data_IF_909763128551
#
_entry.id   IF_909763128551
#
_cell.length_a   1.000
_cell.length_b   1.000
_cell.length_c   1.000
_cell.angle_alpha   90.00
_cell.angle_beta   90.00
_cell.angle_gamma   90.00
#
_symmetry.space_group_name_H-M   'P 1'
#
loop_
_entity.id
_entity.type
_entity.pdbx_description
1 polymer ?
#
# COMPACT_ATOMS: atom_id res chain seq x y z
N UNK A 1 25.66 -17.13 -33.45
CA UNK A 1 24.90 -16.20 -32.75
C UNK A 1 24.38 -17.53 -31.60
N UNK A 2 25.03 -17.66 -30.03
CA UNK A 2 24.35 -18.42 -29.36
C UNK A 2 23.50 -17.69 -28.64
N UNK A 3 22.07 -17.91 -29.43
CA UNK A 3 20.46 -17.98 -28.34
C UNK A 3 21.03 -17.98 -27.00
N UNK A 4 21.15 -16.71 -26.59
CA UNK A 4 21.06 -16.54 -25.13
C UNK A 4 19.78 -16.99 -24.97
N UNK A 5 19.40 -17.67 -23.67
CA UNK A 5 17.63 -18.22 -23.24
C UNK A 5 17.60 -17.47 -22.40
N UNK A 6 16.69 -15.73 -22.46
CA UNK A 6 16.35 -14.89 -21.43
C UNK A 6 15.61 -16.09 -20.56
N UNK A 7 15.15 -16.58 -20.64
CA UNK A 7 14.38 -17.37 -19.67
C UNK A 7 14.71 -17.88 -18.97
N UNK A 8 16.03 -18.58 -19.11
CA UNK A 8 17.17 -19.20 -17.94
C UNK A 8 17.50 -18.38 -16.92
N UNK A 9 16.96 -16.41 -17.08
CA UNK A 9 17.11 -15.99 -15.74
C UNK A 9 16.05 -15.86 -14.87
N UNK A 10 16.19 -16.48 -13.70
CA UNK A 10 14.97 -16.38 -13.22
C UNK A 10 14.20 -15.44 -12.41
N UNK A 11 14.88 -13.97 -12.15
CA UNK A 11 13.80 -12.86 -11.90
C UNK A 11 13.17 -12.12 -13.07
N UNK A 12 13.87 -12.50 -15.00
CA UNK A 12 13.31 -11.98 -15.32
C UNK A 12 11.67 -13.26 -15.71
N UNK A 13 11.82 -14.02 -15.81
CA UNK A 13 10.74 -15.11 -16.08
C UNK A 13 9.79 -15.08 -15.02
N UNK A 14 9.97 -14.61 -13.68
CA UNK A 14 9.25 -15.09 -13.02
C UNK A 14 8.26 -13.13 -13.13
N UNK A 15 9.11 -12.29 -13.84
CA UNK A 15 8.42 -11.09 -14.24
C UNK A 15 7.39 -11.12 -15.14
N UNK A 16 7.83 -11.94 -16.41
CA UNK A 16 6.83 -12.21 -17.23
C UNK A 16 5.88 -13.23 -16.72
N UNK A 17 5.79 -13.74 -16.13
CA UNK A 17 4.37 -14.55 -15.10
C UNK A 17 3.87 -13.86 -14.26
N UNK A 18 4.12 -12.83 -13.62
CA UNK A 18 3.53 -11.99 -13.19
C UNK A 18 2.71 -11.04 -14.25
N UNK A 19 3.44 -10.42 -15.09
CA UNK A 19 3.01 -9.86 -16.81
C UNK A 19 1.64 -10.42 -16.98
N UNK A 20 1.98 -11.53 -16.71
CA UNK A 20 0.66 -12.72 -17.56
C UNK A 20 -0.63 -12.92 -16.55
N UNK A 21 -0.37 -12.81 -15.29
CA UNK A 21 -1.32 -13.14 -14.93
C UNK A 21 -1.93 -11.66 -14.76
N UNK A 22 -1.32 -10.62 -14.52
CA UNK A 22 -1.78 -8.86 -14.86
C UNK A 22 -2.84 -8.92 -16.06
N UNK A 23 -2.05 -9.89 -17.24
CA UNK A 23 -2.65 -9.13 -18.46
C UNK A 23 -4.11 -10.04 -18.67
N UNK A 24 -3.96 -11.14 -17.85
CA UNK A 24 -5.48 -12.20 -17.68
C UNK A 24 -6.79 -11.57 -16.90
N UNK A 25 -5.89 -10.92 -15.59
CA UNK A 25 -7.13 -10.61 -14.77
C UNK A 25 -7.55 -8.89 -15.82
N UNK A 26 -6.94 -8.02 -16.69
CA UNK A 26 -7.24 -7.22 -17.15
C UNK A 26 -8.37 -7.86 -18.22
N UNK A 27 -7.99 -8.64 -19.07
CA UNK A 27 -8.64 -9.20 -19.90
C UNK A 27 -9.93 -9.98 -19.27
N UNK A 28 -9.72 -10.69 -18.25
CA UNK A 28 -10.90 -11.01 -17.46
C UNK A 28 -11.80 -9.93 -16.89
N UNK A 29 -11.46 -8.92 -16.68
CA UNK A 29 -11.94 -8.23 -16.13
C UNK A 29 -13.13 -7.31 -17.17
N UNK A 30 -12.31 -6.89 -18.27
CA UNK A 30 -12.80 -6.26 -19.61
C UNK A 30 -13.76 -7.05 -20.26
N UNK A 31 -13.59 -8.39 -20.15
CA UNK A 31 -15.00 -9.25 -20.45
C UNK A 31 -15.89 -9.49 -19.43
N UNK A 32 -15.64 -8.92 -18.01
CA UNK A 32 -16.47 -9.09 -17.23
C UNK A 32 -17.60 -7.67 -17.39
N UNK A 33 -16.58 -6.52 -17.20
CA UNK A 33 -17.33 -5.56 -17.71
C UNK A 33 -18.34 -5.30 -18.89
N UNK A 34 -17.65 -5.53 -19.92
CA UNK A 34 -18.48 -5.79 -21.30
C UNK A 34 -19.74 -6.67 -21.31
N UNK A 35 -19.57 -7.81 -20.45
CA UNK A 35 -20.69 -8.36 -20.35
C UNK A 35 -21.99 -7.87 -19.41
N UNK A 36 -21.03 -7.44 -18.36
CA UNK A 36 -22.19 -6.28 -17.58
C UNK A 36 -22.91 -5.85 -18.23
N UNK A 37 -22.37 -4.99 -18.91
CA UNK A 37 -22.53 -3.41 -19.91
C UNK A 37 -24.02 -4.51 -20.37
N UNK A 38 -23.48 -5.02 -21.92
CA UNK A 38 -24.37 -5.81 -22.48
C UNK A 38 -25.47 -6.03 -22.07
N UNK A 39 -25.64 -7.19 -20.62
CA UNK A 39 -26.89 -7.47 -19.73
C UNK A 39 -27.43 -6.44 -18.47
N UNK A 40 -27.00 -5.60 -18.59
CA UNK A 40 -27.74 -4.58 -17.83
C UNK A 40 -28.65 -3.33 -18.89
N UNK A 41 -27.66 -3.03 -19.80
CA UNK A 41 -28.18 -2.08 -20.77
C UNK A 41 -29.55 -2.55 -21.66
N UNK A 42 -29.41 -3.58 -21.76
CA UNK A 42 -30.24 -4.92 -23.00
C UNK A 42 -32.04 -4.18 -22.59
N UNK A 43 -32.61 -4.16 -21.65
CA UNK A 43 -33.69 -4.17 -21.13
C UNK A 43 -34.04 -2.66 -20.79
N UNK A 44 -34.77 -1.81 -20.95
CA UNK A 44 -35.51 -0.52 -20.88
C UNK A 44 -35.50 -0.43 -19.53
N UNK A 45 -34.79 0.24 -18.49
CA UNK A 45 -35.20 0.92 -16.77
C UNK A 45 -36.60 0.86 -16.78
N UNK A 46 -37.48 1.44 -17.55
CA UNK A 46 -39.26 1.39 -17.33
C UNK A 46 -39.78 0.12 -17.21
N UNK A 47 -38.77 -1.12 -17.60
CA UNK A 47 -39.81 -2.36 -17.96
C UNK A 47 -39.37 -3.27 -16.02
N UNK A 48 -38.57 -2.45 -15.71
CA UNK A 48 -38.38 -2.69 -14.42
C UNK A 48 -38.96 -2.72 -12.96
N UNK A 49 -40.01 -3.39 -13.09
CA UNK A 49 -41.26 -3.51 -11.55
C UNK A 49 -40.60 -2.57 -10.37
N UNK A 50 -40.98 -1.46 -9.76
CA UNK A 50 -40.82 -1.32 -8.29
C UNK A 50 -40.60 -2.61 -7.31
N UNK A 51 -39.46 -2.46 -6.51
CA UNK A 51 -38.99 -4.04 -5.88
C UNK A 51 -38.39 -2.76 -4.50
N UNK A 52 -38.84 -3.90 -3.05
CA UNK A 52 -38.16 -3.43 -2.25
C UNK A 52 -37.07 -4.00 -1.83
N UNK A 53 -35.76 -3.65 -2.07
CA UNK A 53 -34.56 -4.43 -1.52
C UNK A 53 -34.42 -5.24 -0.39
N UNK A 54 -34.15 -6.60 -0.26
CA UNK A 54 -34.17 -7.75 0.92
C UNK A 54 -33.57 -6.92 2.28
N UNK A 55 -34.24 -6.54 3.35
CA UNK A 55 -33.42 -6.24 4.49
C UNK A 55 -32.77 -7.27 5.29
N UNK A 56 -31.36 -7.08 4.83
CA UNK A 56 -30.24 -7.97 6.04
C UNK A 56 -30.48 -8.41 7.07
N UNK A 57 -30.48 -9.61 7.47
CA UNK A 57 -30.55 -9.64 8.92
C UNK A 57 -29.43 -9.90 9.95
N UNK A 58 -29.62 -9.92 11.22
CA UNK A 58 -28.95 -8.77 11.84
C UNK A 58 -27.69 -9.63 12.36
N UNK A 59 -27.53 -10.73 12.13
CA UNK A 59 -26.72 -11.76 11.68
C UNK A 59 -25.90 -11.95 10.42
N UNK A 60 -26.59 -11.35 9.61
CA UNK A 60 -25.89 -10.79 8.02
C UNK A 60 -24.81 -9.50 8.33
N UNK A 61 -25.12 -8.65 9.13
CA UNK A 61 -24.36 -7.46 9.59
C UNK A 61 -22.78 -7.32 9.74
N UNK A 62 -22.62 -6.25 9.37
CA UNK A 62 -21.47 -6.43 9.46
C UNK A 62 -20.59 -4.88 9.49
N UNK A 63 -20.32 -4.14 10.77
CA UNK A 63 -20.32 -3.02 11.05
C UNK A 63 -18.78 -2.98 12.16
N UNK A 64 -18.45 -1.79 11.82
CA UNK A 64 -16.95 -1.23 13.05
C UNK A 64 -17.64 -0.53 13.68
N UNK A 65 -16.98 0.47 15.40
CA UNK A 65 -17.19 1.37 16.02
C UNK A 65 -17.33 2.66 15.72
N UNK A 66 -16.91 2.79 13.54
CA UNK A 66 -16.78 4.17 13.11
C UNK A 66 -17.59 4.24 12.39
N UNK A 67 -18.67 3.18 12.10
CA UNK A 67 -19.79 3.09 11.24
C UNK A 67 -20.96 3.44 12.98
N UNK A 68 -21.02 4.22 13.66
CA UNK A 68 -21.55 4.59 14.54
C UNK A 68 -22.10 5.71 14.65
N UNK A 69 -22.52 6.62 14.20
CA UNK A 69 -22.84 7.76 14.73
C UNK A 69 -23.83 7.83 15.87
N UNK A 70 -23.68 8.78 16.97
CA UNK A 70 -24.39 9.33 18.00
C UNK A 70 -25.53 10.14 17.31
N UNK A 71 -27.12 9.61 17.48
CA UNK A 71 -28.26 10.13 16.90
C UNK A 71 -28.75 11.17 17.75
N UNK A 72 -28.70 10.17 18.93
CA UNK A 72 -28.78 11.41 20.02
C UNK A 72 -28.84 10.81 21.34
N UNK A 73 -28.60 11.79 22.35
CA UNK A 73 -28.14 11.21 24.05
C UNK A 73 -29.34 11.89 24.85
N UNK A 74 -29.96 10.99 25.27
CA UNK A 74 -31.30 10.99 25.99
C UNK A 74 -30.76 11.29 27.49
N UNK A 75 -31.39 12.13 28.35
CA UNK A 75 -31.70 11.65 29.30
C UNK A 75 -32.27 10.52 30.35
N UNK A 76 -31.82 9.60 30.82
CA UNK A 76 -32.68 8.30 30.75
C UNK A 76 -32.96 8.40 32.90
N UNK A 77 -32.19 9.24 33.07
CA UNK A 77 -32.87 8.92 34.60
C UNK A 77 -31.57 9.75 35.36
N UNK A 78 -31.92 10.42 36.42
CA UNK A 78 -30.93 11.96 37.58
C UNK A 78 -31.90 11.82 38.62
N UNK A 79 -30.60 11.78 39.86
CA UNK A 79 -31.61 12.08 41.04
C UNK A 79 -31.74 13.71 41.10
N UNK A 80 -32.88 14.14 41.55
CA UNK A 80 -33.03 15.69 41.98
C UNK A 80 -33.70 15.94 43.52
N UNK A 81 -33.85 16.82 43.76
CA UNK A 81 -34.43 17.05 45.04
C UNK A 81 -35.70 16.63 44.78
N UNK A 82 -36.51 16.95 46.43
CA UNK A 82 -37.72 17.04 46.63
C UNK A 82 -38.19 18.04 45.85
N UNK A 83 -37.82 19.51 46.02
CA UNK A 83 -38.28 20.71 45.48
C UNK A 83 -38.09 20.37 43.92
N UNK A 84 -36.73 19.91 43.14
CA UNK A 84 -37.03 19.53 41.67
C UNK A 84 -38.02 18.73 40.95
N UNK A 85 -38.72 17.54 42.06
CA UNK A 85 -39.56 16.60 41.92
C UNK A 85 -41.03 17.71 42.08
N UNK A 86 -40.96 18.22 42.47
CA UNK A 86 -42.83 18.80 43.12
C UNK A 86 -42.77 19.91 41.91
N UNK A 87 -41.65 20.67 41.18
CA UNK A 87 -41.43 21.15 40.38
C UNK A 87 -42.13 20.57 39.04
N UNK A 88 -41.00 19.56 38.89
CA UNK A 88 -41.41 18.81 37.76
C UNK A 88 -43.05 17.89 37.55
N UNK A 89 -43.35 17.18 38.49
CA UNK A 89 -45.03 16.72 38.75
C UNK A 89 -45.78 17.32 38.41
N UNK A 90 -45.67 18.94 38.86
CA UNK A 90 -46.77 19.93 39.35
C UNK A 90 -47.24 19.69 40.48
N UNK A 91 -46.49 19.19 41.83
CA UNK A 91 -47.38 18.77 42.92
C UNK A 91 -46.65 19.41 43.81
N UNK A 92 -47.87 20.10 44.95
CA UNK A 92 -47.28 20.46 45.78
C UNK A 92 -45.93 19.88 46.60
N UNK A 93 -44.66 21.03 47.23
CA UNK A 93 -43.90 20.58 48.28
C UNK A 93 -44.29 19.77 48.96
N UNK A 94 -44.88 20.05 50.03
CA UNK A 94 -45.72 19.10 50.84
C UNK A 94 -46.18 17.82 51.08
N UNK A 95 -46.96 17.37 49.91
CA UNK A 95 -47.29 16.60 49.08
C UNK A 95 -46.10 15.75 49.35
N UNK A 96 -44.98 15.62 48.16
CA UNK A 96 -43.94 15.29 48.21
C UNK A 96 -43.37 14.87 49.46
N UNK A 97 -42.66 15.50 50.35
CA UNK A 97 -41.79 15.48 51.47
C UNK A 97 -42.99 14.48 52.17
N UNK A 98 -44.09 14.59 52.46
CA UNK A 98 -45.03 13.68 53.12
C UNK A 98 -44.81 12.19 52.08
N UNK A 99 -45.09 12.33 51.02
CA UNK A 99 -45.28 11.02 50.63
C UNK A 99 -42.81 10.69 50.10
N UNK A 100 -42.18 11.20 50.58
CA UNK A 100 -40.90 10.80 50.85
C UNK A 100 -40.94 10.18 52.55
N UNK A 101 -41.57 10.72 53.15
CA UNK A 101 -41.77 10.36 54.37
C UNK A 101 -42.14 9.25 54.55
N UNK A 102 -43.21 8.36 53.87
CA UNK A 102 -44.25 7.20 53.95
C UNK A 102 -43.63 6.18 53.21
N UNK A 103 -42.37 6.49 52.53
CA UNK A 103 -41.66 5.64 51.72
C UNK A 103 -42.46 5.57 50.30
N UNK A 104 -43.45 6.38 49.76
CA UNK A 104 -43.96 6.00 48.54
C UNK A 104 -43.68 6.56 47.65
N UNK A 105 -42.32 7.31 47.61
CA UNK A 105 -41.41 7.49 46.47
C UNK A 105 -40.20 7.04 46.43
N UNK A 106 -39.86 6.06 47.21
CA UNK A 106 -38.97 5.17 47.22
C UNK A 106 -38.80 4.95 45.71
N UNK A 107 -37.28 4.69 45.14
CA UNK A 107 -35.88 5.12 46.70
C UNK A 107 -35.21 6.76 46.93
N UNK A 108 -35.47 7.04 48.01
CA UNK A 108 -35.16 8.48 48.63
C UNK A 108 -33.85 7.67 49.14
N UNK A 109 -32.55 8.67 48.80
CA UNK A 109 -31.32 8.78 49.40
C UNK A 109 -30.91 10.45 49.59
N UNK A 110 -30.16 10.34 50.31
CA UNK A 110 -29.34 11.88 51.01
C UNK A 110 -28.11 11.91 49.77
N UNK A 111 -27.97 13.24 49.31
CA UNK A 111 -27.25 13.51 48.39
C UNK A 111 -25.73 13.77 49.26
N UNK A 112 -24.56 13.14 48.62
CA UNK A 112 -23.45 12.94 49.80
C UNK A 112 -22.67 14.18 49.85
N UNK A 113 -23.14 15.33 49.00
CA UNK A 113 -22.52 16.71 48.35
C UNK A 113 -23.17 17.85 49.76
N UNK A 114 -24.48 17.56 49.96
CA UNK A 114 -25.42 19.12 50.34
C UNK A 114 -26.13 18.40 51.53
N UNK A 115 -26.37 17.05 51.56
CA UNK A 115 -27.66 16.36 52.64
C UNK A 115 -28.42 16.38 53.08
N UNK A 116 -29.29 16.87 51.34
CA UNK A 116 -30.55 16.92 51.28
C UNK A 116 -31.06 15.40 50.18
N UNK A 117 -32.44 15.51 50.63
CA UNK A 117 -33.17 14.76 50.16
C UNK A 117 -33.16 14.31 48.25
N UNK A 118 -33.04 12.92 48.15
CA UNK A 118 -32.89 13.19 46.19
C UNK A 118 -34.29 11.84 46.18
N UNK A 119 -34.09 11.94 44.96
CA UNK A 119 -35.30 10.92 44.47
C UNK A 119 -34.93 10.27 43.19
N UNK A 120 -35.36 9.55 42.71
CA UNK A 120 -34.78 9.47 40.84
C UNK A 120 -36.39 10.07 40.28
N UNK A 121 -35.91 10.40 39.26
CA UNK A 121 -36.54 11.00 38.18
C UNK A 121 -35.80 10.33 36.87
N UNK A 122 -36.97 9.80 36.06
CA UNK A 122 -38.69 9.84 35.89
C UNK A 122 -39.16 9.18 36.93
N UNK A 123 -40.05 8.90 37.47
CA UNK A 123 -41.01 8.19 38.46
C UNK A 123 -41.01 6.79 37.84
N UNK A 124 -41.00 6.51 36.45
CA UNK A 124 -41.18 4.91 35.77
C UNK A 124 -39.95 4.26 36.34
N UNK A 125 -39.03 4.82 36.65
CA UNK A 125 -37.59 4.05 36.88
C UNK A 125 -37.22 4.24 38.46
N UNK A 126 -38.09 4.53 39.04
CA UNK A 126 -38.26 4.22 40.95
C UNK A 126 -37.94 3.04 40.99
N UNK A 127 -38.77 2.24 40.55
CA UNK A 127 -39.12 0.93 41.19
C UNK A 127 -37.90 -0.09 40.57
N UNK A 128 -36.73 0.52 39.41
CA UNK A 128 -35.53 -0.37 39.40
C UNK A 128 -34.61 -0.88 40.47
N UNK A 129 -34.22 -1.69 40.59
CA UNK A 129 -33.12 -2.34 41.73
C UNK A 129 -31.91 -1.31 41.62
N UNK A 130 -31.22 -0.62 42.85
CA UNK A 130 -30.36 0.12 42.93
C UNK A 130 -28.91 -0.07 42.04
N UNK A 131 -28.53 -1.17 42.01
CA UNK A 131 -27.18 -1.81 40.91
C UNK A 131 -27.34 -0.37 39.15
N UNK A 132 -29.19 -0.59 38.89
CA UNK A 132 -28.93 0.01 38.02
C UNK A 132 -29.41 1.08 37.35
N UNK A 133 -29.40 2.02 38.96
CA UNK A 133 -29.59 3.14 39.34
C UNK A 133 -27.97 3.96 38.84
N UNK A 134 -28.05 5.34 38.40
CA UNK A 134 -26.90 6.22 38.75
C UNK A 134 -26.85 6.39 40.67
N UNK A 135 -25.49 6.44 40.42
CA UNK A 135 -25.32 6.85 41.81
C UNK A 135 -26.02 8.09 42.44
N UNK A 136 -26.18 8.36 43.66
CA UNK A 136 -26.92 9.38 44.13
C UNK A 136 -26.46 10.43 44.20
N UNK A 137 -27.00 11.38 43.23
CA UNK A 137 -26.36 12.91 43.02
C UNK A 137 -25.56 12.66 41.62
N UNK A 138 -25.85 11.52 41.44
CA UNK A 138 -25.38 11.49 39.40
C UNK A 138 -26.25 11.26 38.07
N UNK A 139 -26.02 11.38 37.09
CA UNK A 139 -27.00 11.34 35.80
C UNK A 139 -26.91 10.43 35.07
N UNK A 140 -27.77 9.56 34.42
CA UNK A 140 -27.86 8.37 33.60
C UNK A 140 -28.17 8.85 32.58
N UNK A 141 -27.47 8.64 31.01
CA UNK A 141 -27.42 8.30 29.74
C UNK A 141 -28.36 7.63 29.07
N UNK A 142 -28.92 7.46 27.81
CA UNK A 142 -29.18 7.07 26.72
C UNK A 142 -28.87 7.10 25.57
N UNK A 143 -27.79 6.39 24.85
CA UNK A 143 -27.40 6.88 23.69
C UNK A 143 -27.84 6.28 22.74
N UNK A 144 -28.68 6.95 21.82
CA UNK A 144 -29.16 6.24 20.61
C UNK A 144 -28.49 6.07 19.89
N UNK A 145 -27.43 5.30 18.81
CA UNK A 145 -26.59 4.65 18.08
C UNK A 145 -27.62 4.67 16.47
N UNK A 146 -27.48 5.94 15.35
CA UNK A 146 -27.02 5.23 14.26
C UNK A 146 -26.16 4.10 13.54
N UNK A 147 -26.40 3.29 13.23
CA UNK A 147 -25.27 1.96 12.50
C UNK A 147 -24.94 1.77 11.15
N UNK A 148 -24.09 2.20 10.16
CA UNK A 148 -24.09 1.93 8.96
C UNK A 148 -23.64 0.79 8.71
N UNK A 149 -24.59 -0.45 8.36
CA UNK A 149 -24.27 -1.67 8.67
C UNK A 149 -23.85 -2.12 7.10
N UNK A 150 -23.30 -3.12 6.68
CA UNK A 150 -22.96 -3.61 5.57
C UNK A 150 -23.73 -5.20 5.53
N UNK A 151 -24.03 -5.69 4.70
CA UNK A 151 -24.43 -7.17 4.64
C UNK A 151 -23.81 -7.67 2.95
N UNK A 152 -23.61 -8.79 2.85
CA UNK A 152 -23.36 -9.35 1.33
C UNK A 152 -24.52 -9.48 0.73
N UNK A 153 -24.31 -9.49 -0.61
CA UNK A 153 -25.88 -9.60 -1.09
C UNK A 153 -25.47 -10.79 -1.44
N UNK A 154 -26.63 -12.25 -0.95
CA UNK A 154 -26.29 -13.58 -1.13
C UNK A 154 -27.09 -13.58 -2.37
N UNK A 155 -27.10 -13.64 -3.55
CA UNK A 155 -27.41 -13.88 -4.97
C UNK A 155 -27.10 -15.83 -4.90
N UNK A 156 -28.36 -16.64 -4.83
CA UNK A 156 -28.51 -17.94 -4.93
C UNK A 156 -28.71 -18.23 -6.67
N UNK A 157 -27.30 -18.52 -7.05
CA UNK A 157 -27.42 -18.59 -8.50
C UNK A 157 -28.09 -20.17 -9.28
N UNK A 158 -28.29 -21.04 -8.17
CA UNK A 158 -28.94 -22.48 -8.62
C UNK A 158 -30.36 -22.30 -8.38
N UNK A 159 -31.00 -21.50 -7.38
CA UNK A 159 -32.61 -20.58 -7.80
C UNK A 159 -32.83 -20.31 -8.70
N UNK A 160 -33.60 -21.28 -9.90
CA UNK A 160 -34.15 -20.26 -10.87
C UNK A 160 -35.45 -19.49 -10.52
N UNK A 161 -35.96 -19.87 -9.70
CA UNK A 161 -37.24 -19.23 -9.16
C UNK A 161 -37.14 -17.44 -8.85
N UNK A 162 -35.49 -17.50 -8.06
CA UNK A 162 -35.02 -16.01 -7.67
C UNK A 162 -33.97 -15.22 -8.70
N UNK A 163 -33.99 -16.00 -9.86
CA UNK A 163 -33.03 -15.76 -11.31
C UNK A 163 -33.75 -14.31 -11.41
N UNK A 164 -34.97 -14.50 -11.36
CA UNK A 164 -35.42 -13.00 -12.11
C UNK A 164 -35.55 -12.11 -11.28
N UNK A 165 -35.64 -12.52 -9.69
CA UNK A 165 -36.04 -11.20 -8.69
C UNK A 165 -34.24 -10.34 -8.61
N UNK A 166 -33.38 -11.54 -8.65
CA UNK A 166 -31.94 -11.14 -8.55
C UNK A 166 -30.98 -10.27 -10.17
N UNK A 167 -31.90 -10.80 -11.08
CA UNK A 167 -31.35 -10.39 -12.25
C UNK A 167 -32.08 -8.83 -11.91
N UNK A 168 -33.44 -8.52 -11.49
CA UNK A 168 -34.01 -7.42 -11.65
C UNK A 168 -33.63 -6.33 -10.55
N UNK A 169 -32.84 -7.00 -9.30
CA UNK A 169 -32.17 -6.18 -8.30
C UNK A 169 -31.21 -5.83 -8.84
N UNK A 170 -30.08 -6.77 -9.50
CA UNK A 170 -28.87 -6.10 -10.24
C UNK A 170 -29.03 -5.36 -11.37
N UNK A 171 -30.15 -5.12 -12.27
CA UNK A 171 -30.50 -4.02 -12.87
C UNK A 171 -31.13 -2.89 -12.24
N UNK A 172 -32.03 -2.64 -11.56
CA UNK A 172 -31.56 -1.57 -10.35
C UNK A 172 -30.46 -0.77 -9.83
N UNK A 173 -29.95 -1.48 -9.49
CA UNK A 173 -28.48 -1.44 -8.72
C UNK A 173 -27.71 -0.69 -9.71
N UNK A 174 -27.69 -1.37 -11.35
CA UNK A 174 -26.64 -0.94 -12.33
C UNK A 174 -27.49 0.64 -12.81
N UNK A 175 -28.82 0.77 -12.82
CA UNK A 175 -29.44 1.99 -13.17
C UNK A 175 -29.09 2.89 -12.38
N UNK A 176 -28.87 2.60 -10.90
CA UNK A 176 -28.71 4.10 -9.85
C UNK A 176 -27.20 3.94 -9.87
N UNK A 177 -26.40 3.40 -10.36
CA UNK A 177 -25.33 4.12 -10.40
C UNK A 177 -24.36 5.30 -10.95
N UNK A 178 -25.21 5.37 -12.42
CA UNK A 178 -24.83 6.43 -13.19
C UNK A 178 -25.53 6.06 -14.66
N UNK A 179 -24.56 7.09 -16.12
CA UNK A 179 -25.21 6.48 -17.56
C UNK A 179 -24.19 5.57 -17.58
N UNK A 180 -24.66 4.17 -18.39
CA UNK A 180 -24.24 3.21 -18.87
C UNK A 180 -22.31 3.86 -19.38
N UNK A 181 -22.42 4.49 -20.56
CA UNK A 181 -20.97 4.97 -20.41
C UNK A 181 -19.80 5.20 -19.84
N UNK A 182 -20.67 6.23 -18.97
CA UNK A 182 -20.15 6.99 -17.86
C UNK A 182 -19.58 6.12 -17.15
N UNK A 183 -20.30 5.09 -16.35
CA UNK A 183 -19.45 3.53 -15.63
C UNK A 183 -19.02 2.38 -16.01
N UNK A 184 -19.22 2.68 -17.40
CA UNK A 184 -18.01 1.73 -18.32
C UNK A 184 -16.74 2.15 -17.96
N UNK A 185 -16.57 3.83 -19.03
CA UNK A 185 -15.00 4.74 -18.66
C UNK A 185 -14.68 4.35 -17.25
N UNK A 186 -15.29 4.58 -16.36
CA UNK A 186 -15.01 5.07 -14.91
C UNK A 186 -14.59 3.38 -14.40
N UNK A 187 -15.34 2.58 -14.81
CA UNK A 187 -14.62 1.05 -14.65
C UNK A 187 -13.59 0.57 -15.13
N UNK A 188 -13.29 0.75 -16.34
CA UNK A 188 -12.50 0.96 -17.07
C UNK A 188 -11.06 1.59 -16.63
N UNK A 189 -11.10 2.87 -16.33
CA UNK A 189 -10.23 3.97 -15.70
C UNK A 189 -9.52 3.43 -14.49
N UNK A 190 -10.35 2.03 -13.37
CA UNK A 190 -9.71 1.43 -12.55
C UNK A 190 -9.58 0.47 -12.85
N UNK A 191 -9.70 -0.36 -13.82
CA UNK A 191 -8.94 -1.29 -14.28
C UNK A 191 -7.19 -1.19 -14.24
N UNK A 192 -6.98 -0.10 -15.73
CA UNK A 192 -6.39 0.52 -15.89
C UNK A 192 -5.35 0.85 -14.95
N UNK A 193 -5.95 1.83 -13.76
CA UNK A 193 -4.73 2.84 -12.72
C UNK A 193 -4.38 1.22 -12.10
N UNK A 194 -5.18 0.46 -11.67
CA UNK A 194 -4.75 -0.82 -10.78
C UNK A 194 -3.62 -1.50 -11.39
N UNK A 195 -4.20 -2.22 -12.90
CA UNK A 195 -2.74 -3.05 -13.43
C UNK A 195 -1.90 -2.28 -13.74
N UNK A 196 -1.61 -0.86 -13.84
CA UNK A 196 -0.78 0.37 -14.08
C UNK A 196 0.12 -0.05 -12.51
N UNK A 197 -0.36 -0.40 -11.58
CA UNK A 197 0.34 -0.13 -10.48
C UNK A 197 0.74 -1.07 -10.23
N UNK A 198 0.17 -2.68 -10.79
CA UNK A 198 0.62 -3.86 -10.22
C UNK A 198 1.65 -3.97 -11.20
N UNK A 199 2.00 -3.67 -12.47
CA UNK A 199 2.71 -4.13 -13.61
C UNK A 199 4.03 -2.83 -12.60
N UNK A 200 4.43 -1.79 -12.12
CA UNK A 200 5.04 -1.24 -11.47
C UNK A 200 5.53 -2.32 -10.68
N UNK A 201 5.02 -2.59 -9.63
CA UNK A 201 5.03 -3.06 -8.66
C UNK A 201 5.97 -4.51 -8.95
N UNK A 202 5.43 -5.39 -9.77
CA UNK A 202 5.97 -6.42 -10.74
C UNK A 202 7.80 -6.33 -11.72
N UNK A 203 7.75 -4.65 -11.73
CA UNK A 203 8.80 -4.63 -12.39
C UNK A 203 9.80 -3.86 -10.61
N UNK A 204 9.38 -3.21 -10.07
CA UNK A 204 10.08 -3.29 -8.73
C UNK A 204 11.23 -4.33 -8.21
N UNK A 205 9.81 -5.74 -8.32
CA UNK A 205 10.24 -7.04 -7.67
C UNK A 205 11.04 -7.54 -8.49
N UNK A 206 10.81 -7.21 -9.65
CA UNK A 206 12.36 -8.05 -10.83
C UNK A 206 13.97 -7.31 -10.68
N UNK A 207 13.33 -5.62 -10.21
CA UNK A 207 14.68 -5.34 -10.23
C UNK A 207 15.25 -5.48 -8.70
N UNK A 208 14.99 -5.96 -7.84
CA UNK A 208 15.47 -6.36 -6.21
C UNK A 208 15.80 -7.23 -6.73
N UNK A 209 14.79 -8.47 -7.31
CA UNK A 209 15.23 -9.66 -7.98
C UNK A 209 16.73 -10.10 -8.58
N UNK A 210 17.01 -8.87 -9.40
CA UNK A 210 18.11 -8.61 -10.45
C UNK A 210 19.10 -8.44 -9.70
N UNK A 211 19.33 -7.59 -8.92
CA UNK A 211 20.27 -7.03 -7.67
C UNK A 211 20.73 -8.29 -6.97
N UNK A 212 19.65 -9.09 -6.07
CA UNK A 212 19.95 -10.24 -5.87
C UNK A 212 20.58 -11.11 -6.53
N UNK A 213 20.22 -11.93 -7.46
CA UNK A 213 20.74 -12.64 -8.45
C UNK A 213 22.27 -12.49 -9.24
N UNK A 214 22.48 -10.64 -9.20
CA UNK A 214 24.20 -10.57 -9.63
C UNK A 214 24.63 -10.43 -8.74
N UNK A 215 24.57 -9.88 -7.03
CA UNK A 215 25.39 -10.31 -6.30
C UNK A 215 25.59 -11.43 -5.74
N UNK A 216 24.44 -12.57 -5.61
CA UNK A 216 25.26 -14.33 -5.61
C UNK A 216 25.89 -14.69 -6.44
N UNK A 217 25.60 -13.71 -7.89
CA UNK A 217 26.62 -14.71 -9.34
C UNK A 217 28.06 -14.00 -8.38
N UNK A 218 28.57 -12.87 -8.23
CA UNK A 218 29.64 -12.00 -7.69
C UNK A 218 29.56 -11.39 -6.30
N UNK A 219 30.03 -12.48 -5.40
CA UNK A 219 29.40 -11.96 -3.72
C UNK A 219 30.73 -11.29 -3.49
N UNK A 220 31.78 -11.01 -4.28
CA UNK A 220 32.98 -10.51 -3.61
C UNK A 220 32.58 -8.60 -4.03
N UNK A 221 31.69 -8.31 -4.55
CA UNK A 221 31.61 -6.77 -5.02
C UNK A 221 30.72 -6.57 -3.24
N UNK A 222 30.20 -7.22 -2.58
CA UNK A 222 29.37 -6.83 -1.50
C UNK A 222 30.71 -6.80 -0.55
N UNK A 223 31.41 -7.54 -0.65
CA UNK A 223 32.76 -7.83 0.34
C UNK A 223 33.66 -6.72 0.25
N UNK A 224 33.79 -5.82 -1.06
CA UNK A 224 34.26 -4.83 -1.39
C UNK A 224 34.07 -3.45 -1.00
N UNK A 225 33.08 -2.96 -0.82
CA UNK A 225 32.03 -2.17 -0.64
C UNK A 225 32.29 -0.81 -1.49
N UNK A 226 31.18 -0.16 -1.93
CA UNK A 226 31.41 0.99 -2.08
C UNK A 226 32.77 1.93 -1.13
N UNK A 227 33.16 2.07 -0.95
CA UNK A 227 34.56 2.79 0.01
C UNK A 227 33.78 4.20 0.21
N UNK A 228 33.10 4.86 0.04
CA UNK A 228 32.68 6.19 0.03
C UNK A 228 32.22 6.88 1.34
N UNK A 229 31.21 5.66 1.71
CA UNK A 229 30.40 5.24 3.20
C UNK A 229 31.03 4.12 3.72
N UNK A 230 31.57 4.03 4.70
CA UNK A 230 31.93 2.84 6.07
C UNK A 230 30.83 2.50 6.65
N UNK A 231 29.90 1.96 5.98
CA UNK A 231 28.80 0.75 7.14
C UNK A 231 29.97 0.05 7.53
N UNK A 232 29.89 0.14 8.72
CA UNK A 232 30.80 -1.23 9.87
C UNK A 232 29.90 -2.23 10.24
N UNK A 233 29.93 -2.82 9.36
CA UNK A 233 29.25 -4.32 10.01
C UNK A 233 29.94 -4.63 11.74
N UNK A 234 28.80 -4.75 12.53
CA UNK A 234 29.56 -5.17 14.15
C UNK A 234 29.61 -6.98 13.66
N UNK A 235 30.41 -7.85 14.98
CA UNK A 235 30.19 -9.01 14.61
C UNK A 235 28.47 -9.15 15.39
N UNK A 236 28.20 -8.72 16.24
CA UNK A 236 26.85 -8.77 16.50
C UNK A 236 26.14 -9.07 15.69
N UNK A 237 26.07 -7.87 14.43
CA UNK A 237 25.43 -7.83 13.37
C UNK A 237 25.22 -9.27 12.31
N UNK A 238 26.44 -9.57 12.17
CA UNK A 238 26.58 -10.84 10.86
C UNK A 238 26.43 -11.61 12.19
N UNK A 239 26.26 -12.19 13.87
CA UNK A 239 25.31 -13.00 14.36
C UNK A 239 23.86 -13.53 13.84
N UNK A 240 23.17 -11.74 14.35
CA UNK A 240 21.73 -11.37 13.95
C UNK A 240 21.49 -12.10 12.36
N UNK A 241 22.37 -11.26 11.22
CA UNK A 241 21.65 -11.50 9.92
C UNK A 241 21.94 -13.20 9.18
N UNK A 242 22.82 -13.49 9.98
CA UNK A 242 22.94 -15.23 9.73
C UNK A 242 22.46 -15.90 10.35
N UNK A 243 21.71 -15.63 11.44
CA UNK A 243 20.08 -16.19 12.31
C UNK A 243 21.26 -17.44 13.52
N UNK A 244 22.35 -16.76 13.54
CA UNK A 244 23.30 -17.28 15.07
C UNK A 244 23.94 -18.19 13.64
N UNK A 245 24.26 -17.68 12.57
CA UNK A 245 25.55 -18.67 11.86
C UNK A 245 24.56 -20.12 11.40
N UNK A 246 23.26 -20.09 11.51
CA UNK A 246 22.76 -21.00 10.49
C UNK A 246 22.84 -21.21 9.27
N UNK A 247 22.77 -19.80 8.67
CA UNK A 247 22.93 -20.25 7.35
C UNK A 247 23.90 -18.82 6.42
N UNK A 248 25.05 -19.23 5.63
CA UNK A 248 25.09 -18.30 5.28
C UNK A 248 24.58 -17.83 3.67
N UNK A 249 23.73 -18.48 3.22
CA UNK A 249 22.65 -17.67 2.16
C UNK A 249 22.16 -16.41 3.16
N UNK A 250 21.28 -17.01 4.43
CA UNK A 250 20.26 -15.77 5.35
C UNK A 250 21.44 -14.48 5.28
N UNK A 251 22.73 -15.04 5.59
CA UNK A 251 23.60 -13.82 5.57
C UNK A 251 24.35 -12.84 4.20
N UNK A 252 24.19 -13.90 3.15
CA UNK A 252 24.19 -13.28 1.93
C UNK A 252 23.10 -12.16 1.64
N UNK A 253 21.63 -13.07 2.01
CA UNK A 253 20.54 -11.59 1.74
C UNK A 253 20.24 -10.70 2.48
N UNK A 254 20.76 -10.89 3.38
CA UNK A 254 20.26 -9.63 4.66
C UNK A 254 21.62 -8.48 4.41
N UNK A 255 22.49 -9.03 3.57
CA UNK A 255 23.74 -8.00 3.15
C UNK A 255 22.81 -7.45 1.81
N UNK A 256 22.38 -7.95 0.90
CA UNK A 256 21.90 -7.43 -0.28
C UNK A 256 20.96 -6.38 0.19
N UNK A 257 20.27 -6.65 1.00
CA UNK A 257 19.02 -6.24 1.68
C UNK A 257 19.47 -4.77 1.73
N UNK A 258 20.47 -4.51 2.77
CA UNK A 258 20.93 -3.74 3.56
C UNK A 258 21.67 -2.76 2.49
N UNK A 259 22.29 -3.39 1.18
CA UNK A 259 22.70 -2.48 0.12
C UNK A 259 21.68 -2.24 -0.70
N UNK A 260 20.91 -2.50 -0.92
CA UNK A 260 19.52 -1.95 -1.20
C UNK A 260 18.79 -0.60 -1.16
N UNK A 261 18.42 -1.20 0.53
CA UNK A 261 17.92 0.47 1.27
C UNK A 261 19.07 1.34 1.42
N UNK A 262 20.52 1.20 1.59
CA UNK A 262 21.44 2.29 1.28
C UNK A 262 21.41 2.92 0.14
N UNK A 263 21.16 2.39 -1.10
CA UNK A 263 20.79 2.90 -2.55
C UNK A 263 19.38 3.48 -2.40
N UNK A 264 18.44 3.03 -1.53
CA UNK A 264 16.93 3.66 -1.49
C UNK A 264 17.24 4.73 -0.76
N UNK A 265 18.03 4.93 0.65
CA UNK A 265 17.45 6.11 1.17
C UNK A 265 17.85 7.40 1.01
N UNK A 266 17.56 7.66 -0.39
CA UNK A 266 17.69 9.03 -1.21
C UNK A 266 16.19 9.10 -2.03
N UNK A 267 15.35 8.38 -1.83
CA UNK A 267 13.99 8.43 -2.05
C UNK A 267 13.73 7.93 -3.76
N UNK A 268 14.66 7.68 -4.10
CA UNK A 268 14.66 6.76 -5.71
C UNK A 268 14.49 5.31 -5.44
N UNK A 269 13.39 4.31 -5.29
CA UNK A 269 13.53 3.22 -4.94
C UNK A 269 13.93 2.34 -6.41
N UNK A 270 12.81 2.60 -7.74
CA UNK A 270 13.25 1.67 -9.02
C UNK A 270 14.46 2.48 -9.24
N UNK A 271 14.95 3.92 -9.39
CA UNK A 271 16.16 4.30 -9.77
C UNK A 271 17.15 4.15 -9.26
N UNK A 272 17.37 4.25 -7.58
CA UNK A 272 18.42 3.65 -6.78
C UNK A 272 18.69 1.99 -7.17
N UNK A 273 17.57 1.15 -7.56
CA UNK A 273 18.17 -0.27 -8.01
C UNK A 273 18.92 -0.03 -9.57
N UNK A 274 18.06 0.48 -10.20
CA UNK A 274 19.03 0.94 -11.73
C UNK A 274 20.47 1.34 -11.14
N UNK A 275 20.53 2.23 -10.49
CA UNK A 275 21.90 3.08 -10.09
C UNK A 275 23.11 2.13 -9.47
N UNK A 276 22.28 1.22 -8.94
CA UNK A 276 23.25 -0.09 -7.83
C UNK A 276 23.46 -1.01 -9.10
N UNK A 277 22.38 -1.19 -9.93
CA UNK A 277 22.81 -2.17 -10.87
C UNK A 277 24.21 -1.27 -12.00
N UNK A 278 24.20 -0.59 -12.06
CA UNK A 278 24.92 0.34 -12.70
C UNK A 278 26.49 0.62 -12.22
N UNK A 279 26.12 1.13 -11.24
CA UNK A 279 27.56 1.38 -10.14
C UNK A 279 28.29 0.17 -10.21
N UNK A 280 27.27 -0.70 -9.28
CA UNK A 280 28.28 -2.08 -8.88
C UNK A 280 28.86 -2.73 -10.26
N UNK A 281 28.07 -3.18 -11.03
CA UNK A 281 28.30 -4.12 -12.32
C UNK A 281 28.61 -3.34 -13.87
N UNK A 282 28.80 -2.19 -13.93
CA UNK A 282 29.17 -1.57 -15.27
C UNK A 282 28.61 -1.72 -16.48
N UNK A 283 27.15 -1.68 -16.85
CA UNK A 283 26.60 -2.20 -17.91
C UNK A 283 27.14 -1.63 -18.96
N UNK A 284 27.26 -2.59 -20.03
CA UNK A 284 27.89 -1.96 -21.42
C UNK A 284 27.30 -1.07 -22.12
N UNK A 285 25.70 -1.45 -21.90
CA UNK A 285 24.63 -0.26 -22.16
C UNK A 285 23.66 0.03 -21.46
N UNK A 286 23.56 1.09 -21.12
CA UNK A 286 22.44 1.53 -20.59
C UNK A 286 21.14 1.35 -20.32
N UNK A 287 20.26 0.98 -19.17
CA UNK A 287 19.48 -0.10 -18.48
C UNK A 287 18.08 0.84 -19.15
N UNK A 288 18.28 1.97 -19.34
CA UNK A 288 17.07 3.03 -19.95
C UNK A 288 16.98 3.31 -21.27
N UNK A 289 17.75 2.69 -22.06
CA UNK A 289 18.04 2.92 -23.36
C UNK A 289 17.36 1.75 -23.87
N UNK A 290 16.43 1.15 -24.29
CA UNK A 290 15.61 0.43 -25.34
C UNK A 290 14.36 0.81 -26.00
N UNK A 291 13.96 -0.02 -27.11
CA UNK A 291 12.80 0.50 -27.76
C UNK A 291 11.37 -0.30 -28.09
N UNK A 292 10.72 0.10 -27.76
CA UNK A 292 9.30 -0.40 -27.90
C UNK A 292 8.44 0.34 -29.29
N UNK A 293 7.25 -0.14 -29.74
CA UNK A 293 6.32 0.08 -30.20
C UNK A 293 5.00 0.19 -30.14
N UNK A 294 4.01 0.79 -30.15
CA UNK A 294 3.06 1.24 -30.08
C UNK A 294 2.36 2.20 -31.39
N UNK A 295 1.19 1.17 -31.56
CA UNK A 295 0.46 1.66 -32.47
C UNK A 295 1.22 1.58 -34.02
N UNK A 296 2.31 0.87 -33.81
CA UNK A 296 3.19 0.81 -35.41
C UNK A 296 4.18 1.73 -35.45
N UNK A 297 4.28 2.63 -34.32
CA UNK A 297 5.32 3.91 -34.10
C UNK A 297 6.58 3.19 -33.32
N UNK A 298 7.36 3.57 -33.68
CA UNK A 298 8.56 3.21 -32.73
C UNK A 298 9.00 4.05 -31.69
N UNK A 299 9.41 3.92 -30.72
CA UNK A 299 9.87 4.76 -29.99
C UNK A 299 11.02 4.49 -29.12
N UNK A 300 11.74 5.05 -28.19
CA UNK A 300 12.73 4.83 -27.15
C UNK A 300 12.47 5.27 -26.05
N UNK A 301 13.04 4.39 -25.15
CA UNK A 301 13.08 4.69 -23.51
C UNK A 301 14.37 5.09 -23.76
N UNK A 302 14.08 6.57 -22.52
CA UNK A 302 15.37 6.80 -21.51
C UNK A 302 14.81 6.54 -19.79
N UNK A 303 15.51 7.81 -19.51
CA UNK A 303 15.64 8.01 -17.94
C UNK A 303 14.16 8.55 -17.35
N UNK A 304 14.32 9.89 -18.50
CA UNK A 304 12.92 10.73 -17.96
C UNK A 304 11.47 9.68 -18.18
N UNK A 305 11.49 8.70 -19.46
CA UNK A 305 10.30 8.03 -19.75
C UNK A 305 9.79 6.80 -18.58
N UNK A 306 10.98 6.64 -17.68
CA UNK A 306 10.55 6.00 -16.42
C UNK A 306 10.53 6.78 -15.18
N UNK A 307 10.76 7.96 -14.99
CA UNK A 307 11.06 8.88 -13.87
C UNK A 307 9.04 9.48 -13.79
N UNK A 308 9.06 9.59 -15.35
CA UNK A 308 7.38 9.89 -15.55
C UNK A 308 6.13 8.76 -14.87
N UNK A 309 6.52 7.36 -15.09
CA UNK A 309 6.13 6.61 -14.39
C UNK A 309 6.13 6.33 -13.27
N UNK A 310 7.27 7.17 -12.38
CA UNK A 310 7.65 6.92 -11.55
C UNK A 310 6.66 8.05 -10.68
N UNK A 311 7.04 9.03 -11.15
CA UNK A 311 5.87 10.36 -10.60
C UNK A 311 4.48 9.99 -10.45
N UNK A 312 4.06 9.46 -11.87
CA UNK A 312 2.67 9.22 -11.74
C UNK A 312 2.32 7.89 -10.64
N UNK A 313 2.94 6.98 -10.34
CA UNK A 313 2.83 6.19 -9.27
C UNK A 313 2.87 6.48 -7.81
N UNK A 314 3.81 7.60 -8.18
CA UNK A 314 3.87 8.37 -6.50
C UNK A 314 2.50 9.37 -6.79
N UNK A 315 2.10 10.16 -7.27
CA UNK A 315 1.05 10.66 -7.07
C UNK A 315 -0.30 10.04 -6.70
N UNK A 316 -0.22 8.84 -7.63
CA UNK A 316 -1.62 7.69 -7.51
C UNK A 316 -1.57 7.14 -5.98
N UNK A 317 -0.77 6.65 -5.48
CA UNK A 317 -0.42 6.37 -4.40
C UNK A 317 -0.54 7.23 -3.17
N UNK A 318 0.50 8.47 -2.97
CA UNK A 318 0.36 9.11 -2.06
C UNK A 318 -0.61 10.51 -1.98
N UNK A 319 -1.19 10.93 -3.53
CA UNK A 319 -1.23 12.08 -3.33
C UNK A 319 -3.43 11.48 -3.48
N UNK A 320 -3.56 10.27 -4.03
CA UNK A 320 -4.82 10.04 -4.54
C UNK A 320 -4.64 10.24 -5.84
N UNK A 321 -4.18 10.75 -6.79
CA UNK A 321 -3.82 11.34 -7.89
C UNK A 321 -3.84 12.39 -8.66
N UNK A 322 -4.01 13.43 -7.35
CA UNK A 322 -4.23 15.17 -7.47
C UNK A 322 -2.79 15.14 -7.66
N UNK A 323 -2.56 16.16 -8.58
CA UNK A 323 -1.80 16.83 -9.17
C UNK A 323 -1.20 18.63 -9.10
N UNK A 324 -0.12 18.95 -8.72
CA UNK A 324 0.12 20.13 -8.55
C UNK A 324 0.46 21.19 -9.89
N UNK A 325 0.89 22.42 -9.94
CA UNK A 325 1.34 23.03 -11.28
C UNK A 325 2.30 22.89 -11.99
N UNK A 326 3.20 22.42 -10.55
CA UNK A 326 4.57 21.72 -11.07
C UNK A 326 4.62 20.91 -11.64
N UNK A 327 3.84 19.37 -11.50
CA UNK A 327 4.17 18.28 -12.20
C UNK A 327 3.02 18.47 -13.63
N UNK A 328 2.41 19.05 -13.60
CA UNK A 328 1.95 19.80 -14.85
C UNK A 328 2.71 20.09 -16.08
N UNK A 329 3.23 20.87 -15.29
CA UNK A 329 4.55 21.62 -16.09
C UNK A 329 5.45 20.75 -16.37
N UNK A 330 5.92 19.89 -15.77
CA UNK A 330 7.02 18.77 -15.98
C UNK A 330 6.62 17.64 -16.37
N UNK A 331 5.18 16.94 -17.00
CA UNK A 331 4.43 16.02 -17.37
C UNK A 331 3.21 16.75 -18.47
N UNK A 332 3.49 17.69 -19.39
CA UNK A 332 2.31 17.92 -19.97
C UNK A 332 0.98 16.52 -20.74
N UNK A 333 2.00 15.75 -21.25
CA UNK A 333 1.44 14.80 -21.92
C UNK A 333 0.93 13.73 -20.98
N UNK A 334 0.57 13.96 -20.01
CA UNK A 334 0.31 12.92 -18.46
C UNK A 334 -1.39 13.40 -19.05
N UNK A 335 -2.42 12.31 -19.20
CA UNK A 335 -3.70 12.65 -18.82
C UNK A 335 -4.32 13.01 -17.69
N UNK A 336 -5.20 14.31 -17.63
CA UNK A 336 -5.80 14.61 -16.36
C UNK A 336 -7.16 15.12 -16.71
N UNK A 337 -8.44 14.64 -15.52
CA UNK A 337 -9.46 15.10 -15.52
C UNK A 337 -9.84 15.47 -14.33
N UNK A 338 -10.14 16.58 -13.88
CA UNK A 338 -10.43 17.50 -13.14
C UNK A 338 -9.33 18.10 -12.25
N UNK A 339 -8.02 17.84 -12.36
CA UNK A 339 -6.87 17.84 -11.74
C UNK A 339 -6.38 16.68 -11.33
N UNK A 340 -6.72 15.74 -11.67
CA UNK A 340 -6.69 14.01 -11.21
C UNK A 340 -6.09 13.64 -12.45
N UNK A 341 -5.26 12.61 -12.21
CA UNK A 341 -4.50 11.78 -13.08
C UNK A 341 -5.25 10.91 -13.52
N UNK A 342 -5.32 10.37 -14.94
CA UNK A 342 -6.44 9.42 -15.73
C UNK A 342 -5.62 8.43 -16.05
N UNK A 343 -5.38 6.93 -15.94
CA UNK A 343 -5.00 5.98 -16.61
C UNK A 343 -5.17 5.75 -17.51
N UNK A 344 -6.05 5.95 -19.21
CA UNK A 344 -6.11 5.84 -20.27
C UNK A 344 -5.60 4.46 -20.97
N UNK A 345 -6.48 3.70 -21.67
CA UNK A 345 -5.82 2.63 -22.06
C UNK A 345 -4.35 3.06 -23.35
N UNK A 346 -4.60 4.08 -23.24
CA UNK A 346 -3.02 4.40 -24.45
C UNK A 346 -1.63 4.76 -23.26
N UNK A 347 -2.40 5.39 -21.99
CA UNK A 347 -1.33 5.53 -20.91
C UNK A 347 -0.84 4.23 -20.49
N UNK A 348 -1.90 3.38 -20.29
CA UNK A 348 -1.75 2.01 -19.56
C UNK A 348 -0.55 1.09 -20.63
N UNK A 349 -1.00 1.03 -21.99
CA UNK A 349 -0.75 0.62 -22.78
C UNK A 349 0.88 1.05 -22.99
N UNK A 350 1.71 2.12 -22.97
CA UNK A 350 2.73 2.83 -23.01
C UNK A 350 3.41 2.26 -21.78
N UNK A 351 2.72 2.56 -20.71
CA UNK A 351 3.72 2.32 -19.77
C UNK A 351 4.10 0.73 -19.17
N UNK A 352 3.01 -0.02 -19.57
CA UNK A 352 3.54 -1.88 -19.86
C UNK A 352 4.50 -2.00 -21.12
N UNK A 353 4.82 -1.59 -22.05
CA UNK A 353 6.07 -1.51 -22.78
C UNK A 353 6.89 -0.76 -22.47
N UNK A 354 6.63 0.33 -21.70
CA UNK A 354 7.81 0.96 -21.33
C UNK A 354 9.03 -0.06 -20.34
N UNK A 355 8.21 -0.41 -19.34
CA UNK A 355 8.54 -1.50 -18.05
C UNK A 355 9.02 -2.59 -18.68
N UNK A 356 8.11 -3.30 -19.58
CA UNK A 356 9.02 -4.37 -20.33
C UNK A 356 10.02 -4.33 -21.14
N UNK A 357 9.89 -3.22 -22.05
CA UNK A 357 11.42 -3.00 -22.49
C UNK A 357 12.40 -2.43 -22.00
N UNK A 358 12.15 -1.86 -20.54
CA UNK A 358 13.57 -1.62 -19.77
C UNK A 358 14.19 -3.11 -19.59
N UNK A 359 13.02 -3.45 -18.81
CA UNK A 359 13.09 -4.96 -18.06
C UNK A 359 13.87 -6.24 -19.05
N UNK A 360 13.35 -6.10 -20.21
CA UNK A 360 13.84 -7.00 -20.98
C UNK A 360 15.67 -6.54 -21.53
N UNK A 361 15.98 -5.12 -21.41
CA UNK A 361 17.43 -4.47 -21.43
C UNK A 361 18.08 -5.23 -20.60
N UNK A 362 17.63 -4.96 -18.93
CA UNK A 362 18.44 -5.23 -18.10
C UNK A 362 18.64 -6.61 -17.92
N UNK A 363 17.87 -7.81 -18.32
CA UNK A 363 17.86 -9.13 -18.33
C UNK A 363 18.73 -9.56 -19.25
N UNK A 364 18.45 -8.81 -20.25
CA UNK A 364 19.93 -9.13 -22.26
C UNK A 364 21.18 -9.15 -21.53
N UNK A 365 21.02 -8.04 -20.90
CA UNK A 365 22.51 -7.38 -20.65
C UNK A 365 23.31 -8.44 -19.65
N UNK A 366 22.32 -8.89 -18.69
CA UNK A 366 22.90 -9.37 -17.57
C UNK A 366 23.16 -10.93 -18.05
N UNK A 367 22.10 -12.03 -19.18
CA UNK A 367 22.07 -13.06 -19.61
C UNK A 367 23.96 -13.09 -20.28
N UNK A 368 24.02 -12.08 -21.19
CA UNK A 368 25.09 -12.10 -22.03
C UNK A 368 26.22 -11.86 -21.70
N UNK A 369 26.20 -11.64 -20.66
CA UNK A 369 27.52 -11.04 -19.86
C UNK A 369 27.82 -9.93 -20.23
N UNK A 370 27.26 -8.82 -20.65
CA UNK A 370 27.28 -7.35 -21.07
C UNK A 370 27.90 -6.40 -19.93
N UNK A 371 28.21 -6.35 -18.95
CA UNK A 371 28.85 -6.19 -18.14
C UNK A 371 29.74 -6.34 -17.47
N UNK A 372 30.54 -5.62 -16.53
CA UNK A 372 31.83 -5.77 -15.26
C UNK A 372 31.40 -5.76 -14.21
N UNK A 373 31.44 -6.85 -13.32
CA UNK A 373 31.88 -6.36 -11.79
C UNK A 373 33.08 -5.22 -11.90
N UNK A 374 32.47 -4.46 -11.01
CA UNK A 374 33.58 -3.29 -10.75
C UNK A 374 34.87 -3.67 -10.00
N UNK A 375 35.09 -4.47 -9.52
CA UNK A 375 36.33 -4.76 -8.55
C UNK A 375 37.36 -5.34 -9.91
N UNK A 376 36.90 -5.51 -10.94
CA UNK A 376 37.93 -6.36 -11.79
C UNK A 376 39.04 -5.38 -12.63
N UNK A 377 38.72 -4.13 -12.60
CA UNK A 377 39.50 -3.48 -13.43
C UNK A 377 40.86 -2.29 -12.39
N UNK A 378 40.62 -2.63 -11.29
CA UNK A 378 41.64 -2.03 -10.30
C UNK A 378 42.90 -3.19 -10.58
N UNK A 379 42.78 -4.48 -10.86
CA UNK A 379 44.13 -5.43 -10.57
C UNK A 379 44.46 -5.21 -12.14
N UNK A 380 44.37 -4.50 -13.22
CA UNK A 380 45.13 -4.15 -14.38
C UNK A 380 45.64 -3.09 -14.25
N UNK A 381 45.54 -2.17 -13.65
CA UNK A 381 46.03 -0.91 -13.04
C UNK A 381 47.00 -0.79 -12.33
N UNK A 382 46.58 -1.42 -11.12
CA UNK A 382 48.02 -1.91 -10.37
C UNK A 382 48.90 -3.00 -10.73
N UNK A 383 49.27 -4.04 -11.79
CA UNK A 383 50.20 -4.76 -12.81
C UNK A 383 51.22 -3.45 -13.68
N UNK A 384 50.96 -2.18 -13.97
CA UNK A 384 51.51 -1.79 -14.48
C UNK A 384 52.65 -0.79 -13.95
N UNK A 385 52.79 -0.76 -12.49
CA UNK A 385 53.35 0.21 -11.80
C UNK A 385 54.01 -0.69 -10.92
N UNK A 386 55.10 -1.58 -11.51
CA UNK A 386 56.25 -1.71 -10.34
C UNK A 386 56.84 -2.84 -10.93
N UNK A 387 58.12 -2.96 -11.81
CA UNK A 387 59.02 -3.93 -12.16
C UNK A 387 60.21 -3.02 -12.32
N UNK A 388 60.44 -2.62 -10.82
CA UNK A 388 62.15 -2.53 -10.81
C UNK A 388 62.68 -2.44 -9.35
N UNK A 389 63.39 -3.73 -8.79
CA UNK A 389 63.96 -3.30 -7.41
C UNK A 389 65.24 -3.00 -7.43
N UNK A 390 65.24 -1.89 -6.72
CA UNK A 390 66.09 -0.67 -6.47
C UNK A 390 67.17 -2.19 -5.31
N UNK A 391 67.50 -2.44 -5.67
CA UNK A 391 68.83 -3.58 -4.04
C UNK A 391 69.69 -2.49 -3.93
N UNK A 392 69.43 -1.99 -2.64
CA UNK A 392 69.88 -1.38 -1.43
C UNK A 392 70.97 -2.48 -0.70
N UNK A 393 72.55 -1.92 -0.96
CA UNK A 393 73.46 -2.69 -0.65
C UNK A 393 73.93 -2.35 0.49
N UNK A 394 74.38 -3.03 1.81
CA UNK A 394 74.80 -1.88 2.81
C UNK A 394 75.88 -1.92 3.16
N UNK A 395 76.66 -0.98 4.13
CA UNK A 395 78.45 -0.17 3.29
C UNK A 395 79.26 -1.00 4.48
N UNK A 396 80.64 -1.36 3.24
CA UNK A 396 80.88 -2.09 3.58
C UNK A 396 82.42 -1.51 4.66
N UNK A 397 82.49 -1.79 5.65
CA UNK A 397 83.75 -1.64 6.96
C UNK A 397 85.04 -2.10 6.19
N UNK A 398 85.70 -0.56 5.97
CA UNK A 398 87.30 -0.69 5.32
C UNK A 398 88.02 -0.54 6.80
N UNK A 399 88.94 -1.98 7.02
CA UNK A 399 90.13 -2.25 8.00
C UNK A 399 91.03 -0.67 7.18
N UNK A 400 91.59 -0.37 8.20
CA UNK A 400 93.18 0.86 7.85
C UNK A 400 94.62 -0.42 7.46
N UNK A 401 94.75 -0.17 6.44
CA UNK A 401 96.72 -0.53 5.57
C UNK A 401 97.29 0.06 6.17
N UNK A 402 98.78 -0.36 6.49
CA UNK A 402 99.98 0.13 7.06
C UNK A 402 100.29 1.01 6.58
N UNK A 403 101.03 2.03 7.18
CA UNK A 403 101.35 3.48 6.96
C UNK A 403 102.68 3.44 6.05
N UNK A 404 103.21 4.53 6.48
CA UNK A 404 104.29 5.28 5.69
C UNK A 404 104.38 7.04 5.43
N UNK A 405 105.25 7.65 6.54
CA UNK A 405 106.04 7.86 6.99
C UNK A 405 106.20 8.75 8.49
#
# INVERSE_FOLDING_TARGET
MKGSDLKSFEPYKRFLASLQSIDEFEGLTEIAFGLTEQLLFRFPKDDVKSFSSPVPKNDELSFCVADQEVESVDLSCEWISLAECAKRTGSDLKEIEELASTGALAPVQIHPKTSEQIVIWPEAKRSLPAEKLPEPGKKSFSVKLSVKASAPLSMDVEDQSQFEETQKTFLKLAHSIGKPGEVAAKASEIANRSCFLLRWTAFEVFLRSSVHALFRKHPRILAAGNRAKKATLSFADVVSMSGDFASVDDLQHALVEREIEHGESEGQSVHGLINLLKSAFDFKVDPYSSWYVIRGEKHQTDYNTLLEVKEIRNCLVHDGGRVTSDFVDAFPNVPLCEGEIVIDDTYHLKTSLVLRAIAFRIAETIVRGNYKAALEDKKKANKTVDSTPTRVLPPVEQEPSPGQS
#
